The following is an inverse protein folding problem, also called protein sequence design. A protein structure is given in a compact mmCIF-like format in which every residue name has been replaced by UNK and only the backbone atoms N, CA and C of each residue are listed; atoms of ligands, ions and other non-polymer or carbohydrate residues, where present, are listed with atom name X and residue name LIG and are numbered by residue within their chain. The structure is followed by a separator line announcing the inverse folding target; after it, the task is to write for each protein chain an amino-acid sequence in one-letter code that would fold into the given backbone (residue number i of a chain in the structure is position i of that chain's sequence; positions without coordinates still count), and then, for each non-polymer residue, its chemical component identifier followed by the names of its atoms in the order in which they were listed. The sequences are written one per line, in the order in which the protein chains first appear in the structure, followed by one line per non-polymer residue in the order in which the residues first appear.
data_IF_245226776545
#
_entry.id   IF_245226776545
#
_cell.length_a   1.000
_cell.length_b   1.000
_cell.length_c   1.000
_cell.angle_alpha   90.00
_cell.angle_beta   90.00
_cell.angle_gamma   90.00
#
_symmetry.space_group_name_H-M   'P 1'
#
loop_
_entity.id
_entity.type
_entity.pdbx_description
1 polymer ?
#
# COMPACT_ATOMS: atom_id res chain seq x y z
N UNK A 1 14.36 9.17 -1.65
CA UNK A 1 13.09 8.62 -1.49
C UNK A 1 12.01 9.46 -1.28
N UNK A 2 10.75 8.87 -2.15
CA UNK A 2 9.39 9.96 -1.84
C UNK A 2 8.58 9.10 -0.85
N UNK A 3 7.88 9.68 -0.47
CA UNK A 3 6.79 8.88 0.13
C UNK A 3 6.22 7.58 -0.39
N UNK A 4 5.59 7.80 -2.31
CA UNK A 4 5.24 6.47 -2.52
C UNK A 4 6.25 5.33 -2.55
N UNK A 5 7.22 5.89 -2.76
CA UNK A 5 8.63 4.72 -2.61
C UNK A 5 8.80 3.73 -1.29
N UNK A 6 8.66 4.64 -0.06
CA UNK A 6 8.55 3.76 1.11
C UNK A 6 7.58 3.14 1.38
N UNK A 7 6.44 3.77 0.93
CA UNK A 7 5.07 3.21 1.22
C UNK A 7 5.61 1.48 0.26
N UNK A 8 5.44 1.46 -0.95
CA UNK A 8 5.69 0.42 -1.72
C UNK A 8 6.93 -0.23 -1.29
N UNK A 9 8.07 0.19 -0.89
CA UNK A 9 9.09 -0.93 -0.09
C UNK A 9 8.82 -1.27 0.90
N UNK A 10 7.96 -0.74 1.89
CA UNK A 10 7.04 -1.21 3.34
C UNK A 10 6.34 -2.31 2.81
N UNK A 11 5.43 -2.43 2.10
CA UNK A 11 4.14 -3.10 1.47
C UNK A 11 4.93 -4.46 0.96
N UNK A 12 6.08 -4.38 -0.51
CA UNK A 12 6.97 -5.61 -0.68
C UNK A 12 7.86 -6.35 0.58
N UNK A 13 7.80 -6.07 1.46
CA UNK A 13 8.50 -6.60 2.57
C UNK A 13 8.08 -7.56 3.35
N UNK A 14 6.39 -7.49 3.09
CA UNK A 14 5.71 -8.43 3.65
C UNK A 14 6.18 -10.01 3.55
N UNK A 15 6.27 -10.53 4.91
CA UNK A 15 7.28 -11.62 4.92
C UNK A 15 6.14 -12.52 5.11
N UNK A 16 4.98 -12.23 5.07
CA UNK A 16 3.46 -13.27 4.75
C UNK A 16 2.80 -13.11 3.27
N UNK A 17 3.05 -13.86 2.63
CA UNK A 17 2.31 -13.30 1.21
C UNK A 17 0.72 -13.09 1.22
N UNK A 18 0.12 -14.37 2.39
CA UNK A 18 -1.20 -14.71 2.69
C UNK A 18 -1.71 -13.22 3.43
N UNK A 19 -0.48 -12.61 4.26
CA UNK A 19 -0.96 -11.07 5.26
C UNK A 19 -0.84 -9.81 4.08
N UNK A 20 -1.17 -9.80 2.75
CA UNK A 20 -0.50 -8.72 2.26
C UNK A 20 -1.32 -7.04 2.12
N UNK A 21 -2.35 -7.28 3.24
CA UNK A 21 -3.17 -6.40 3.51
C UNK A 21 -2.96 -5.55 4.50
N UNK A 22 -2.51 -4.00 4.46
CA UNK A 22 -2.26 -3.00 5.21
C UNK A 22 -3.01 -2.02 5.78
N UNK A 23 -3.38 -1.68 6.96
CA UNK A 23 -3.81 -0.81 7.66
C UNK A 23 -3.36 0.79 7.68
N UNK A 24 -4.10 1.59 7.22
CA UNK A 24 -3.82 2.88 6.91
C UNK A 24 -2.73 3.39 8.08
N UNK A 25 -2.84 3.11 9.42
CA UNK A 25 -2.25 3.35 10.85
C UNK A 25 -0.72 2.80 11.10
N UNK A 26 -0.54 2.05 10.32
CA UNK A 26 0.53 1.21 9.99
C UNK A 26 1.23 1.68 9.48
N UNK A 27 1.19 2.67 8.37
CA UNK A 27 2.32 2.95 7.78
C UNK A 27 2.71 4.00 8.22
N UNK A 28 2.15 4.95 9.64
CA UNK A 28 2.52 6.34 10.07
C UNK A 28 3.87 5.46 11.27
N UNK A 29 3.89 4.18 11.46
CA UNK A 29 4.77 3.87 12.66
C UNK A 29 5.70 2.76 11.49
N UNK A 30 5.74 2.54 10.69
CA UNK A 30 6.76 1.95 10.01
C UNK A 30 6.96 2.41 8.61
N UNK A 31 6.68 3.26 7.81
CA UNK A 31 7.17 4.56 6.79
C UNK A 31 7.76 5.89 7.46
N UNK A 32 9.03 6.14 7.20
CA UNK A 32 9.89 7.17 8.14
C UNK A 32 9.12 8.22 6.81
N UNK A 33 9.47 9.60 7.25
CA UNK A 33 8.89 11.08 6.58
C UNK A 33 7.41 10.82 5.99
N UNK A 34 6.51 10.64 6.73
CA UNK A 34 5.21 10.81 6.47
C UNK A 34 5.40 11.89 7.99
N UNK A 35 4.48 12.94 7.79
CA UNK A 35 4.25 13.93 9.33
C UNK A 35 3.22 13.54 9.78
N UNK A 36 1.76 13.28 8.73
CA UNK A 36 1.01 12.42 9.70
C UNK A 36 0.11 11.41 8.75
N UNK A 37 -1.04 10.63 9.21
CA UNK A 37 -2.10 9.67 8.93
C UNK A 37 -2.58 10.25 7.59
N UNK A 38 -3.52 11.80 7.85
CA UNK A 38 -3.71 12.13 6.55
C UNK A 38 -2.95 12.47 5.14
N UNK A 39 -1.54 12.57 5.41
CA UNK A 39 -0.54 12.50 4.28
C UNK A 39 -0.14 11.06 3.96
N UNK A 40 -0.54 9.84 4.56
CA UNK A 40 -0.40 8.79 4.66
C UNK A 40 -1.44 8.29 3.26
N UNK A 41 -2.97 8.64 4.21
CA UNK A 41 -3.58 8.11 3.52
C UNK A 41 -4.28 8.78 1.97
N UNK A 42 -4.15 10.56 1.56
CA UNK A 42 -3.82 11.10 0.50
C UNK A 42 -2.54 10.39 -0.65
N UNK A 43 -1.73 9.68 -0.29
CA UNK A 43 -0.59 9.27 -1.58
C UNK A 43 -1.27 7.75 -1.51
N UNK A 44 -2.15 6.99 -0.69
CA UNK A 44 -2.18 6.07 -1.11
C UNK A 44 -3.93 5.74 -1.55
N UNK A 45 -4.44 7.17 -1.79
CA UNK A 45 -5.54 7.50 -2.57
C UNK A 45 -4.69 7.65 -4.09
N UNK A 46 -3.71 8.39 -4.29
CA UNK A 46 -3.16 8.72 -5.48
C UNK A 46 -2.56 7.69 -6.04
N UNK A 47 -2.29 6.32 -5.31
CA UNK A 47 -1.63 5.42 -5.56
C UNK A 47 -2.71 4.12 -6.04
N UNK A 48 -4.04 4.36 -5.65
CA UNK A 48 -5.13 3.68 -5.80
C UNK A 48 -5.42 4.17 -7.46
N UNK A 49 -5.52 5.57 -7.36
CA UNK A 49 -6.01 6.20 -8.63
C UNK A 49 -4.98 5.70 -9.95
N UNK A 50 -3.46 6.05 -8.99
CA UNK A 50 -2.89 4.77 -9.70
C UNK A 50 -2.62 3.69 -10.70
N UNK A 51 -3.58 3.08 -9.59
CA UNK A 51 -3.57 1.32 -9.90
C UNK A 51 -2.21 0.50 -9.36
N UNK A 52 -1.70 1.28 -8.47
CA UNK A 52 -0.62 0.51 -7.72
C UNK A 52 -1.14 -0.56 -6.28
N UNK A 53 -2.35 -0.15 -5.59
CA UNK A 53 -2.43 -0.33 -4.87
C UNK A 53 -4.23 -0.37 -5.07
N UNK A 54 -4.56 -1.66 -4.37
CA UNK A 54 -6.16 -1.92 -4.02
C UNK A 54 -6.62 -1.61 -2.84
N UNK A 55 -7.76 -1.38 -2.72
CA UNK A 55 -8.12 -0.41 -1.00
C UNK A 55 -9.62 -1.81 -0.68
N UNK A 56 -9.90 -2.07 0.50
CA UNK A 56 -10.52 -2.83 0.95
C UNK A 56 -10.98 -1.91 2.11
N UNK A 57 -12.66 -1.40 1.77
CA UNK A 57 -13.44 -0.54 2.81
C UNK A 57 -14.66 -1.02 3.66
N UNK A 58 -14.02 -2.70 3.66
CA UNK A 58 -15.38 -3.35 4.29
C UNK A 58 -15.35 -2.97 5.53
N UNK A 59 -14.83 -2.39 6.34
CA UNK A 59 -14.75 -1.78 7.82
C UNK A 59 -14.72 -0.55 7.95
N UNK A 60 -16.14 -0.15 8.67
CA UNK A 60 -16.55 1.41 8.23
C UNK A 60 -15.13 2.65 9.21
N UNK A 61 -14.76 1.87 10.31
CA UNK A 61 -13.24 2.92 10.03
C UNK A 61 -12.26 2.77 9.91
N UNK A 62 -11.98 1.83 8.77
CA UNK A 62 -10.52 1.47 8.57
C UNK A 62 -10.39 1.07 7.03
N UNK A 63 -9.39 1.81 6.21
CA UNK A 63 -9.20 1.30 4.81
C UNK A 63 -7.83 0.41 4.91
N UNK A 64 -8.12 -1.11 4.47
CA UNK A 64 -6.95 -1.76 4.33
C UNK A 64 -6.31 -1.15 2.81
N UNK A 65 -5.19 -1.98 3.00
CA UNK A 65 -4.42 -1.25 1.67
C UNK A 65 -3.33 -2.59 0.98
N UNK A 66 -3.53 -2.89 -0.44
CA UNK A 66 -2.93 -3.98 -0.80
C UNK A 66 -2.01 -3.81 -2.19
N UNK A 67 -0.48 -3.88 -2.28
CA UNK A 67 0.24 -3.53 -3.91
C UNK A 67 -0.64 -4.58 -4.56
N UNK A 68 -1.23 -3.94 -5.85
CA UNK A 68 -1.35 -4.44 -6.78
C UNK A 68 0.21 -5.65 -7.29
N UNK A 69 0.14 -6.78 -7.43
CA UNK A 69 0.99 -7.76 -7.75
C UNK A 69 0.60 -7.72 -8.95
N UNK A 70 1.57 -7.06 -10.02
CA UNK A 70 1.66 -7.26 -11.94
C UNK A 70 1.93 -8.71 -11.66
N UNK A 71 1.00 -9.67 -12.26
CA UNK A 71 1.56 -11.00 -12.44
C UNK A 71 2.27 -10.56 -13.72
N UNK A 72 3.58 -10.76 -13.48
CA UNK A 72 4.46 -11.01 -15.06
C UNK A 72 3.84 -11.75 -15.43
N UNK A 73 3.29 -10.98 -16.76
CA UNK A 73 2.70 -11.45 -17.71
C UNK A 73 3.59 -12.58 -18.87
N UNK A 74 3.79 -13.48 -18.00
CA UNK A 74 4.18 -14.78 -19.08
C UNK A 74 4.23 -14.58 -20.38
N UNK A 75 5.41 -13.98 -20.76
CA UNK A 75 5.39 -14.06 -22.62
C UNK A 75 5.02 -15.89 -22.91
N UNK A 76 3.71 -15.76 -23.91
CA UNK A 76 4.01 -17.43 -24.00
C UNK A 76 5.17 -17.64 -24.85
N UNK A 77 5.66 -18.89 -25.15
CA UNK A 77 7.05 -19.51 -26.25
C UNK A 77 5.00 -19.74 -27.04
#
# INVERSE_FOLDING_TARGET
MTLRQRITTYMSGAIDPRNDWFCTWWFKFHVSGARDTPEIRRELERMERDGLVESDRSQRNNTKWRLIKHKAEGVSP
#
